data_IF_581128279377
#
_entry.id   IF_581128279377
#
_cell.length_a   1.000
_cell.length_b   1.000
_cell.length_c   1.000
_cell.angle_alpha   90.00
_cell.angle_beta   90.00
_cell.angle_gamma   90.00
#
_symmetry.space_group_name_H-M   'P 1'
#
loop_
_entity.id
_entity.type
_entity.pdbx_description
1 polymer ?
#
# COMPACT_ATOMS: atom_id res chain seq x y z
N UNK A 1 2.09 16.19 7.18
CA UNK A 1 2.28 14.74 7.79
C UNK A 1 3.25 14.66 8.05
N UNK A 2 3.91 14.17 9.07
CA UNK A 2 5.60 13.26 8.81
C UNK A 2 5.59 12.06 9.39
N UNK A 3 5.78 11.46 8.43
CA UNK A 3 6.21 10.02 7.90
C UNK A 3 7.73 9.54 8.87
N UNK A 4 8.20 10.29 9.70
CA UNK A 4 9.47 9.89 10.22
C UNK A 4 9.13 8.72 11.55
N UNK A 5 8.07 9.43 12.65
CA UNK A 5 7.80 8.59 13.87
C UNK A 5 7.23 6.86 13.29
N UNK A 6 8.10 5.96 13.48
CA UNK A 6 7.50 4.55 12.90
C UNK A 6 6.63 3.70 13.55
N UNK A 7 6.64 4.50 15.01
CA UNK A 7 5.52 4.13 16.14
C UNK A 7 4.05 4.19 15.81
N UNK A 8 3.66 5.36 15.12
CA UNK A 8 2.55 5.81 14.54
C UNK A 8 2.33 5.22 13.63
N UNK A 9 2.94 4.66 12.42
CA UNK A 9 2.53 3.66 11.19
C UNK A 9 2.30 1.74 12.23
N UNK A 10 2.91 1.91 12.95
CA UNK A 10 2.26 0.65 13.69
C UNK A 10 1.02 0.85 14.54
N UNK A 11 0.55 1.97 15.65
CA UNK A 11 -0.44 2.06 15.69
C UNK A 11 -1.61 2.39 15.21
N UNK A 12 -1.36 3.16 14.06
CA UNK A 12 -2.69 3.09 13.00
C UNK A 12 -2.54 1.70 12.30
N UNK A 13 -1.21 0.26 12.13
CA UNK A 13 -1.83 -1.23 11.66
C UNK A 13 -2.88 -1.71 12.82
N UNK A 14 -3.01 -1.31 14.35
CA UNK A 14 -3.15 -1.64 15.14
C UNK A 14 -4.74 -1.88 15.21
N UNK A 15 -4.62 -0.15 15.01
CA UNK A 15 -6.18 0.47 14.68
C UNK A 15 -7.22 -0.23 13.67
N UNK A 16 -6.58 -0.62 12.55
CA UNK A 16 -7.08 -0.64 11.23
C UNK A 16 -7.82 -2.18 11.65
N UNK A 17 -6.37 -3.24 12.63
CA UNK A 17 -6.64 -4.49 12.38
C UNK A 17 -7.74 -4.75 13.96
N UNK A 18 -7.84 -3.98 14.36
CA UNK A 18 -8.70 -4.16 15.31
C UNK A 18 -10.15 -3.83 15.29
N UNK A 19 -10.46 -2.68 14.55
CA UNK A 19 -11.59 -2.11 14.13
C UNK A 19 -12.23 -3.30 13.30
N UNK A 20 -11.82 -4.69 12.35
CA UNK A 20 -12.38 -5.25 11.92
C UNK A 20 -13.20 -6.48 12.79
N UNK A 21 -14.41 -6.13 12.85
CA UNK A 21 -15.39 -6.96 14.09
C UNK A 21 -15.41 -8.49 13.19
N UNK A 22 -15.33 -8.68 11.74
CA UNK A 22 -15.08 -9.91 11.29
C UNK A 22 -13.46 -10.02 9.98
N UNK A 23 -13.23 -10.89 10.15
CA UNK A 23 -11.91 -11.23 9.62
C UNK A 23 -12.30 -10.92 8.10
N UNK A 24 -13.15 -10.94 7.47
CA UNK A 24 -13.74 -11.15 5.90
C UNK A 24 -14.15 -9.40 5.64
N UNK A 25 -14.46 -9.07 6.56
CA UNK A 25 -14.75 -7.37 6.40
C UNK A 25 -13.80 -6.24 6.91
N UNK A 26 -12.59 -6.46 6.66
CA UNK A 26 -11.36 -5.16 6.84
C UNK A 26 -11.81 -4.83 5.35
N UNK A 27 -12.26 -2.78 5.67
CA UNK A 27 -12.59 -2.08 5.11
C UNK A 27 -11.52 -2.35 3.82
N UNK A 28 -11.97 -2.27 2.64
CA UNK A 28 -11.14 -1.63 1.68
C UNK A 28 -11.06 -0.45 1.39
N UNK A 29 -11.61 0.45 1.84
CA UNK A 29 -11.62 1.98 1.62
C UNK A 29 -10.97 2.59 2.79
N UNK A 30 -11.05 2.15 4.00
CA UNK A 30 -9.76 2.25 4.93
C UNK A 30 -8.38 2.11 4.71
N UNK A 31 -8.07 0.76 4.23
CA UNK A 31 -7.09 0.60 3.18
C UNK A 31 -6.51 0.99 2.23
N UNK A 32 -7.61 1.63 1.30
CA UNK A 32 -7.09 2.44 0.25
C UNK A 32 -7.05 4.55 1.21
N UNK A 33 -7.70 4.63 1.81
CA UNK A 33 -6.85 6.04 2.73
C UNK A 33 -5.86 5.59 3.05
N UNK A 34 -4.78 4.82 3.84
CA UNK A 34 -3.48 4.37 3.90
C UNK A 34 -2.76 4.86 2.97
N UNK A 35 -3.47 3.91 1.67
CA UNK A 35 -2.52 4.34 0.09
C UNK A 35 -2.25 6.14 0.13
N UNK A 36 -3.30 6.27 0.50
CA UNK A 36 -3.40 8.12 -0.02
C UNK A 36 -3.09 8.36 0.80
N UNK A 37 -2.57 8.03 2.22
CA UNK A 37 -1.99 8.82 2.92
C UNK A 37 -0.21 8.65 2.90
N UNK A 38 -0.07 7.58 2.51
CA UNK A 38 1.25 7.39 2.65
C UNK A 38 1.85 7.77 1.24
N UNK A 39 1.24 8.00 -0.01
CA UNK A 39 1.16 8.85 -1.19
C UNK A 39 1.50 10.12 -1.03
N UNK A 40 0.84 11.17 -0.03
CA UNK A 40 1.07 11.97 0.69
C UNK A 40 2.23 12.45 1.04
N UNK A 41 2.53 11.05 1.64
CA UNK A 41 3.95 11.69 2.57
C UNK A 41 4.75 11.31 2.06
N UNK A 42 5.20 10.57 1.14
CA UNK A 42 6.11 9.73 0.22
C UNK A 42 6.33 10.94 -0.58
N UNK A 43 5.05 12.16 -1.04
CA UNK A 43 5.52 13.64 -2.25
C UNK A 43 6.13 14.74 -1.19
N UNK A 44 6.23 14.27 0.42
CA UNK A 44 6.84 15.30 1.19
C UNK A 44 8.33 14.84 1.54
N UNK A 45 8.19 13.35 1.47
CA UNK A 45 9.95 12.56 1.86
C UNK A 45 9.88 11.68 1.45
N UNK A 46 10.22 11.65 -0.06
CA UNK A 46 10.84 9.84 -0.68
C UNK A 46 11.50 9.18 -0.43
N UNK A 47 12.33 9.53 0.99
CA UNK A 47 12.90 8.52 1.66
C UNK A 47 12.71 8.25 2.69
N UNK A 48 11.34 8.48 3.21
CA UNK A 48 10.74 8.03 4.44
C UNK A 48 10.47 6.34 4.52
N UNK A 49 11.14 5.79 5.45
CA UNK A 49 10.79 4.28 5.34
C UNK A 49 10.19 3.47 6.20
N UNK A 50 9.32 4.39 6.73
CA UNK A 50 8.19 4.36 7.33
C UNK A 50 6.67 4.09 6.60
N UNK A 51 6.62 5.44 6.03
CA UNK A 51 5.90 5.32 4.56
C UNK A 51 6.03 3.97 3.77
N UNK A 52 7.03 3.66 3.02
CA UNK A 52 7.45 3.03 2.19
C UNK A 52 7.13 1.38 2.98
N UNK A 53 7.42 1.41 4.35
CA UNK A 53 6.77 0.25 4.70
C UNK A 53 5.86 -0.33 4.96
N UNK A 54 4.99 0.95 5.33
CA UNK A 54 3.38 1.38 5.75
C UNK A 54 2.55 0.95 4.47
N UNK A 55 2.97 1.00 3.25
CA UNK A 55 2.46 0.99 2.15
C UNK A 55 2.51 -0.33 1.20
N UNK A 56 3.27 -0.46 1.79
CA UNK A 56 3.92 -2.36 1.58
C UNK A 56 2.83 -3.47 2.25
N UNK A 57 2.83 -3.00 3.60
CA UNK A 57 1.79 -3.43 4.41
C UNK A 57 0.57 -3.46 4.14
N UNK A 58 0.11 -2.17 3.36
CA UNK A 58 -1.50 -1.27 2.63
C UNK A 58 -1.30 -2.47 1.65
N UNK A 59 -0.60 -2.63 0.81
CA UNK A 59 -0.57 -3.50 -1.04
C UNK A 59 -1.09 -4.58 -0.25
N UNK A 60 -0.06 -5.01 0.71
CA UNK A 60 -0.39 -6.84 1.24
C UNK A 60 -1.68 -7.19 1.32
N UNK A 61 -2.35 -6.50 1.99
CA UNK A 61 -3.69 -6.32 3.17
C UNK A 61 -4.63 -6.33 1.73
N UNK A 62 -4.93 -5.32 0.79
CA UNK A 62 -5.29 -5.11 -0.30
C UNK A 62 -5.33 -6.29 -1.21
N UNK A 63 -4.27 -6.88 -1.57
CA UNK A 63 -4.23 -8.22 -2.31
C UNK A 63 -5.08 -9.45 -1.76
N UNK A 64 -4.95 -9.60 -0.38
CA UNK A 64 -5.43 -10.40 0.67
C UNK A 64 -7.08 -10.39 0.66
N UNK A 65 -7.47 -9.33 0.38
CA UNK A 65 -9.09 -8.88 0.42
C UNK A 65 -9.87 -9.12 -0.60
N UNK A 66 -8.72 -8.67 -2.16
CA UNK A 66 -8.83 -9.27 -3.40
C UNK A 66 -9.02 -10.16 -3.89
N UNK A 67 -8.31 -11.76 -3.04
CA UNK A 67 -8.50 -12.70 -3.37
C UNK A 67 -9.64 -13.43 -3.84
N UNK A 68 -10.13 -13.97 -5.12
CA UNK A 68 -11.44 -14.08 -5.27
C UNK A 68 -11.92 -15.18 -4.24
N UNK A 69 -13.36 -15.44 -3.87
CA UNK A 69 -14.40 -15.62 -2.93
C UNK A 69 -14.47 -17.31 -4.53
N UNK A 70 -14.30 -18.01 -3.82
CA UNK A 70 -14.49 -19.72 -4.69
C UNK A 70 -15.80 -19.13 -5.89
N UNK A 71 -16.83 -18.62 -5.62
CA UNK A 71 -17.56 -17.82 -7.25
C UNK A 71 -17.74 -16.92 -8.04
N UNK A 72 -16.49 -16.02 -7.89
CA UNK A 72 -16.12 -14.69 -8.93
C UNK A 72 -15.01 -14.95 -9.80
N UNK A 73 -14.67 -15.78 -10.66
CA UNK A 73 -13.38 -15.64 -11.43
C UNK A 73 -13.00 -14.56 -12.18
N UNK A 74 -13.76 -14.02 -12.69
CA UNK A 74 -13.74 -12.43 -13.64
C UNK A 74 -13.28 -11.23 -13.31
N UNK A 75 -14.23 -10.86 -12.08
CA UNK A 75 -13.91 -9.74 -11.57
C UNK A 75 -13.18 -9.33 -10.51
N UNK A 76 -12.74 -10.21 -9.74
CA UNK A 76 -11.37 -10.12 -8.91
C UNK A 76 -10.10 -9.44 -9.78
N UNK A 77 -9.77 -10.57 -10.90
CA UNK A 77 -8.16 -10.30 -11.42
C UNK A 77 -7.97 -9.13 -12.04
N UNK A 78 -9.01 -8.57 -12.46
CA UNK A 78 -9.25 -6.79 -12.96
C UNK A 78 -8.91 -5.79 -11.80
N UNK A 79 -9.20 -5.95 -10.85
CA UNK A 79 -8.94 -5.35 -9.48
C UNK A 79 -7.84 -5.23 -8.76
N UNK A 80 -7.11 -6.53 -8.79
CA UNK A 80 -5.60 -6.63 -8.34
C UNK A 80 -4.66 -6.41 -9.41
N UNK A 81 -4.87 -6.68 -10.80
CA UNK A 81 -4.12 -5.72 -12.40
C UNK A 81 -4.35 -4.40 -11.83
N UNK A 82 -5.05 -3.78 -11.57
CA UNK A 82 -5.53 -2.39 -11.04
C UNK A 82 -5.02 -1.63 -10.27
N UNK A 83 -4.73 -2.46 -8.85
CA UNK A 83 -3.88 -2.03 -7.87
C UNK A 83 -2.70 -2.10 -8.10
N UNK A 84 -1.93 -3.44 -8.68
CA UNK A 84 -0.68 -3.28 -9.61
C UNK A 84 -0.11 -2.36 -10.06
N UNK A 85 -1.08 -2.00 -11.27
CA UNK A 85 -0.57 -0.84 -12.23
C UNK A 85 -0.24 0.20 -11.36
N UNK A 86 -1.14 0.80 -10.71
CA UNK A 86 -1.54 2.09 -9.93
C UNK A 86 -0.15 2.18 -9.05
N UNK A 87 0.83 1.04 -8.39
CA UNK A 87 1.93 0.91 -7.55
C UNK A 87 3.22 1.52 -8.56
N UNK A 88 2.87 0.43 -9.53
CA UNK A 88 4.18 0.77 -11.04
C UNK A 88 3.95 2.43 -11.30
N UNK A 89 2.85 2.73 -11.35
CA UNK A 89 2.77 3.90 -12.09
C UNK A 89 3.68 4.76 -10.78
N UNK A 90 3.33 4.96 -9.72
CA UNK A 90 3.91 5.73 -8.58
C UNK A 90 5.20 5.68 -8.59
N UNK A 91 5.72 4.13 -8.45
CA UNK A 91 7.44 3.83 -8.53
C UNK A 91 7.53 4.14 -9.86
N UNK A 92 7.08 4.85 -11.58
CA UNK A 92 7.44 5.44 -12.39
C UNK A 92 7.78 6.80 -11.89
N UNK A 93 6.69 7.66 -11.38
CA UNK A 93 6.66 8.75 -10.26
C UNK A 93 8.21 9.13 -9.61
N UNK A 94 8.33 8.69 -8.83
CA UNK A 94 9.78 9.02 -7.45
C UNK A 94 10.73 8.71 -8.41
N UNK A 95 11.21 7.56 -9.34
CA UNK A 95 12.03 6.89 -10.06
C UNK A 95 12.40 8.03 -10.81
N UNK A 96 10.97 8.78 -11.46
CA UNK A 96 11.95 9.89 -12.42
C UNK A 96 12.18 11.27 -11.85
N UNK A 97 11.49 11.35 -10.57
CA UNK A 97 12.17 12.39 -9.19
C UNK A 97 13.51 12.01 -9.18
N UNK A 98 13.53 10.83 -8.56
CA UNK A 98 15.28 10.79 -8.61
C UNK A 98 15.30 9.14 -8.74
N UNK A 99 16.06 8.69 -9.41
CA UNK A 99 16.27 7.44 -9.96
C UNK A 99 17.50 6.61 -9.74
N UNK A 100 18.10 7.19 -8.60
CA UNK A 100 18.69 6.61 -7.20
C UNK A 100 17.98 6.49 -6.21
N UNK A 101 16.64 6.36 -6.17
CA UNK A 101 16.24 6.11 -4.62
C UNK A 101 15.76 4.67 -4.58
N UNK A 102 16.69 4.05 -3.80
CA UNK A 102 16.55 3.10 -3.41
C UNK A 102 15.40 2.00 -2.59
N UNK A 103 14.67 2.94 -1.97
CA UNK A 103 13.62 2.51 -1.33
C UNK A 103 12.55 2.83 -2.33
N UNK A 104 12.33 2.91 -3.30
CA UNK A 104 11.36 3.11 -4.39
C UNK A 104 11.82 1.84 -5.31
N UNK A 105 12.80 1.92 -5.13
CA UNK A 105 13.84 0.46 -6.45
C UNK A 105 13.48 -0.72 -5.54
N UNK A 106 13.29 -0.76 -4.10
CA UNK A 106 12.86 -1.75 -3.34
C UNK A 106 11.57 -2.48 -3.12
N UNK A 107 10.83 -1.34 -3.21
CA UNK A 107 9.10 -1.06 -3.10
C UNK A 107 8.93 -1.74 -4.38
N UNK A 108 9.41 -1.07 -5.31
CA UNK A 108 9.17 -1.66 -6.98
C UNK A 108 9.26 -3.00 -7.41
N UNK A 109 10.75 -3.37 -6.69
CA UNK A 109 10.74 -5.13 -6.61
C UNK A 109 10.10 -6.33 -5.90
N UNK A 110 9.12 -5.31 -4.98
CA UNK A 110 8.38 -6.01 -3.77
C UNK A 110 6.86 -6.04 -5.00
N UNK A 111 6.30 -4.48 -5.39
CA UNK A 111 5.01 -4.81 -6.50
C UNK A 111 5.27 -5.91 -7.92
N UNK A 112 6.77 -6.06 -8.29
CA UNK A 112 6.44 -6.93 -9.62
C UNK A 112 6.77 -8.72 -9.28
N UNK A 113 7.02 -9.27 -7.53
CA UNK A 113 7.37 -10.68 -7.11
C UNK A 113 6.01 -10.65 -6.80
#
# INVERSE_FOLDING_TARGET
>A
VNPDPSHLWNHRRELLLSKSSSPDVMDLSAIREELSLTATCLEKNPKAYGAWFHRKWSVRRSLLLLQPSNDESSSSSSSVETLLRRELDLCGHFLSLDERNFHCWNYRRFVVS
#
